data_IF_482938586367
#
_entry.id   IF_482938586367
#
_cell.length_a   1.000
_cell.length_b   1.000
_cell.length_c   1.000
_cell.angle_alpha   90.00
_cell.angle_beta   90.00
_cell.angle_gamma   90.00
#
_symmetry.space_group_name_H-M   'P 1'
#
loop_
_entity.id
_entity.type
_entity.pdbx_description
1 polymer ?
#
# COMPACT_ATOMS: atom_id res chain seq x y z
N UNK A 1 34.47 -0.94 -4.46
CA UNK A 1 34.13 -2.81 -5.02
C UNK A 1 33.42 -2.53 -4.05
N UNK A 2 33.30 -2.14 -2.85
CA UNK A 2 32.24 -2.63 -1.64
C UNK A 2 31.17 -1.80 -1.42
N UNK A 3 31.19 -0.47 -2.16
CA UNK A 3 29.78 0.31 -2.49
C UNK A 3 28.73 -0.13 -3.19
N UNK A 4 29.42 -1.05 -4.01
CA UNK A 4 28.18 -1.95 -5.31
C UNK A 4 27.79 -3.14 -5.11
N UNK A 5 28.36 -3.83 -4.02
CA UNK A 5 28.24 -4.85 -2.73
C UNK A 5 26.86 -4.57 -2.36
N UNK A 6 27.15 -3.40 -1.26
CA UNK A 6 26.02 -2.80 -0.19
C UNK A 6 25.20 -2.37 -1.16
N UNK A 7 25.04 -1.96 -1.92
CA UNK A 7 23.85 -1.25 -2.99
C UNK A 7 22.81 -2.81 -3.67
N UNK A 8 23.58 -3.28 -4.25
CA UNK A 8 23.22 -4.77 -4.53
C UNK A 8 22.25 -5.40 -3.39
N UNK A 9 22.89 -5.55 -1.94
CA UNK A 9 22.10 -6.43 -0.55
C UNK A 9 20.75 -5.53 -0.19
N UNK A 10 21.23 -4.09 -0.70
CA UNK A 10 19.79 -3.34 -0.44
C UNK A 10 19.03 -3.63 -1.26
N UNK A 11 19.07 -3.83 -2.65
CA UNK A 11 18.11 -3.93 -3.83
C UNK A 11 17.48 -5.49 -3.35
N UNK A 12 18.62 -6.43 -3.08
CA UNK A 12 17.62 -7.33 -2.64
C UNK A 12 16.86 -7.99 -1.16
N UNK A 13 17.33 -7.09 -0.48
CA UNK A 13 15.98 -6.32 0.89
C UNK A 13 15.23 -6.11 0.39
N UNK A 14 15.27 -4.65 -0.40
CA UNK A 14 13.95 -3.92 -0.88
C UNK A 14 13.00 -5.43 -1.63
N UNK A 15 13.19 -5.72 -2.41
CA UNK A 15 12.77 -7.32 -3.48
C UNK A 15 11.93 -7.51 -2.70
N UNK A 16 13.08 -8.24 -1.36
CA UNK A 16 12.39 -9.15 -0.17
C UNK A 16 11.11 -8.49 0.52
N UNK A 17 11.41 -7.42 0.78
CA UNK A 17 10.33 -6.79 1.77
C UNK A 17 9.21 -6.49 0.67
N UNK A 18 9.13 -5.58 -0.51
CA UNK A 18 8.27 -5.92 -1.33
C UNK A 18 7.28 -6.87 -1.56
N UNK A 19 8.12 -8.03 -1.80
CA UNK A 19 7.24 -9.56 -1.93
C UNK A 19 6.26 -9.60 -0.48
N UNK A 20 7.12 -9.17 0.57
CA UNK A 20 6.38 -9.90 1.68
C UNK A 20 4.86 -8.51 2.40
N UNK A 21 5.52 -7.41 1.49
CA UNK A 21 4.23 -6.63 1.73
C UNK A 21 3.11 -6.60 0.83
N UNK A 22 3.71 -7.38 -0.60
CA UNK A 22 2.54 -6.94 -1.57
C UNK A 22 1.35 -7.63 -1.22
N UNK A 23 1.07 -8.85 -0.99
CA UNK A 23 -0.44 -9.25 -0.82
C UNK A 23 -1.05 -8.43 0.13
N UNK A 24 0.05 -7.65 1.43
CA UNK A 24 -1.06 -6.45 2.01
C UNK A 24 -1.55 -5.03 1.28
N UNK A 25 -0.39 -4.87 0.38
CA UNK A 25 -1.00 -3.54 -0.44
C UNK A 25 -1.70 -3.55 -1.41
N UNK A 26 -1.92 -5.08 -1.87
CA UNK A 26 -2.59 -5.11 -2.75
C UNK A 26 -4.61 -5.55 -1.87
N UNK A 27 -4.38 -6.18 -0.54
CA UNK A 27 -5.51 -6.37 -0.55
C UNK A 27 -5.77 -4.64 0.01
N UNK A 28 -5.10 -3.77 0.49
CA UNK A 28 -5.09 -2.63 0.69
C UNK A 28 -6.01 -1.35 -0.60
N UNK A 29 -5.17 -1.69 -2.06
CA UNK A 29 -5.70 -1.48 -3.28
C UNK A 29 -7.20 -1.81 -3.78
N UNK A 30 -7.48 -3.17 -2.77
CA UNK A 30 -8.48 -4.04 -3.63
C UNK A 30 -9.75 -3.18 -2.75
N UNK A 31 -9.33 -2.88 -1.20
CA UNK A 31 -10.06 -2.03 -0.51
C UNK A 31 -10.56 -0.62 -1.27
N UNK A 32 -9.57 0.02 -1.08
CA UNK A 32 -9.63 1.83 -1.78
C UNK A 32 -10.31 2.14 -3.11
N UNK A 33 -10.16 0.54 -4.15
CA UNK A 33 -10.91 0.86 -5.15
C UNK A 33 -12.62 0.46 -5.24
N UNK A 34 -12.58 -0.21 -4.42
CA UNK A 34 -13.77 -0.77 -3.93
C UNK A 34 -14.48 0.43 -3.23
N UNK A 35 -13.68 1.39 -2.21
CA UNK A 35 -14.67 2.06 -2.03
C UNK A 35 -14.65 3.08 -2.96
N UNK A 36 -13.91 3.70 -3.79
CA UNK A 36 -13.83 4.55 -5.07
C UNK A 36 -15.15 4.29 -5.86
N UNK A 37 -15.16 2.98 -6.33
CA UNK A 37 -16.35 2.60 -7.06
C UNK A 37 -17.41 3.07 -5.99
N UNK A 38 -17.61 2.27 -5.17
CA UNK A 38 -19.27 2.74 -4.18
C UNK A 38 -19.77 4.41 -3.74
N UNK A 39 -18.35 5.02 -4.12
CA UNK A 39 -18.62 6.53 -3.85
C UNK A 39 -18.83 7.09 -5.44
N UNK A 40 -18.44 6.87 -6.48
CA UNK A 40 -18.85 6.86 -7.77
C UNK A 40 -20.11 6.08 -7.63
N UNK A 41 -20.73 5.24 -7.31
CA UNK A 41 -21.89 5.23 -8.06
C UNK A 41 -23.05 5.44 -7.04
N UNK A 42 -22.36 5.99 -5.91
CA UNK A 42 -23.41 6.56 -4.97
C UNK A 42 -23.58 7.84 -5.60
N UNK A 43 -22.63 8.76 -6.31
CA UNK A 43 -22.69 9.79 -6.91
C UNK A 43 -23.25 9.86 -8.35
N UNK A 44 -23.24 8.55 -9.23
CA UNK A 44 -24.45 8.49 -10.26
C UNK A 44 -25.51 8.42 -10.23
N UNK A 45 -26.05 7.36 -8.69
CA UNK A 45 -27.10 7.90 -8.51
C UNK A 45 -27.97 8.76 -7.89
N UNK A 46 -27.21 9.71 -7.27
CA UNK A 46 -27.99 11.35 -6.87
C UNK A 46 -27.29 11.93 -8.18
N UNK A 47 -26.89 11.73 -9.43
CA UNK A 47 -27.25 12.63 -10.46
C UNK A 47 -28.22 11.95 -11.72
N UNK A 48 -28.53 10.83 -11.61
CA UNK A 48 -29.94 10.30 -12.00
C UNK A 48 -30.90 10.58 -11.75
N UNK A 49 -30.97 10.80 -10.29
CA UNK A 49 -32.39 11.49 -9.55
C UNK A 49 -32.51 12.90 -9.96
N UNK A 50 -31.23 13.71 -9.91
CA UNK A 50 -31.18 15.22 -9.79
C UNK A 50 -31.53 15.02 -11.90
N UNK A 51 -31.22 14.50 -12.73
CA UNK A 51 -32.13 14.35 -14.19
C UNK A 51 -33.63 14.17 -13.92
N UNK A 52 -33.94 13.22 -13.16
CA UNK A 52 -35.18 12.45 -12.74
C UNK A 52 -36.05 13.84 -12.68
N UNK A 53 -35.66 14.73 -11.60
CA UNK A 53 -36.25 15.94 -10.85
C UNK A 53 -36.43 17.38 -12.04
N UNK A 54 -34.98 17.32 -12.29
CA UNK A 54 -35.01 18.56 -13.44
C UNK A 54 -36.10 18.17 -14.75
N UNK A 55 -36.38 16.96 -15.20
CA UNK A 55 -37.11 16.33 -16.67
C UNK A 55 -38.75 16.76 -15.97
N UNK A 56 -39.17 16.35 -14.26
CA UNK A 56 -40.75 16.04 -14.02
C UNK A 56 -40.68 18.32 -14.04
N UNK A 57 -39.42 18.67 -13.85
CA UNK A 57 -39.51 20.22 -13.29
C UNK A 57 -40.14 21.01 -15.09
N UNK A 58 -39.08 20.62 -15.58
CA UNK A 58 -39.45 21.34 -16.98
C UNK A 58 -41.20 20.48 -17.64
N UNK A 59 -41.30 19.40 -17.29
CA UNK A 59 -42.71 19.36 -17.91
C UNK A 59 -43.67 20.26 -17.12
N UNK A 60 -43.35 20.40 -15.50
CA UNK A 60 -44.64 20.80 -14.74
C UNK A 60 -44.18 22.59 -15.47
N UNK A 61 -43.08 22.89 -15.60
CA UNK A 61 -43.43 24.28 -15.94
C UNK A 61 -43.77 24.72 -17.54
N UNK A 62 -43.94 23.73 -18.47
CA UNK A 62 -44.16 23.93 -19.88
C UNK A 62 -45.64 23.68 -19.38
N UNK A 63 -46.22 22.40 -18.75
CA UNK A 63 -47.80 22.71 -18.78
C UNK A 63 -47.95 24.18 -18.30
N UNK A 64 -47.42 24.67 -17.28
CA UNK A 64 -47.86 25.91 -16.26
C UNK A 64 -48.02 27.00 -17.24
N UNK A 65 -46.93 26.68 -18.36
CA UNK A 65 -46.72 27.99 -19.44
C UNK A 65 -48.38 27.91 -20.38
N UNK A 66 -48.51 26.59 -20.80
CA UNK A 66 -49.77 26.74 -21.46
C UNK A 66 -51.29 26.75 -20.57
N UNK A 67 -50.73 26.60 -19.54
CA UNK A 67 -52.01 26.94 -18.74
C UNK A 67 -51.83 28.95 -18.55
N UNK A 68 -50.94 29.47 -18.54
CA UNK A 68 -50.76 31.10 -18.29
C UNK A 68 -51.18 31.35 -19.68
N UNK A 69 -50.86 30.85 -20.78
CA UNK A 69 -51.22 31.11 -22.29
C UNK A 69 -52.80 31.21 -22.36
N UNK A 70 -53.69 30.18 -21.52
CA UNK A 70 -54.84 29.78 -22.11
C UNK A 70 -55.64 31.02 -21.13
N UNK A 71 -54.73 31.50 -19.81
CA UNK A 71 -55.51 32.54 -18.95
C UNK A 71 -55.38 34.06 -19.59
N UNK A 72 -54.22 34.33 -20.50
CA UNK A 72 -54.24 35.42 -21.35
C UNK A 72 -55.26 35.69 -22.55
N UNK A 73 -55.54 34.58 -23.36
CA UNK A 73 -56.46 34.68 -23.99
C UNK A 73 -57.81 34.94 -23.61
N UNK A 74 -58.40 34.74 -22.62
CA UNK A 74 -59.02 34.55 -21.65
C UNK A 74 -59.39 36.10 -20.70
N UNK A 75 -58.36 36.90 -20.86
CA UNK A 75 -58.17 37.51 -19.65
C UNK A 75 -59.22 39.03 -20.10
N UNK A 76 -59.88 39.22 -18.59
CA UNK A 76 -61.41 40.26 -19.25
C UNK A 76 -60.88 41.64 -19.20
N UNK A 77 -59.51 41.96 -18.90
CA UNK A 77 -58.93 43.33 -18.74
C UNK A 77 -57.23 43.47 -18.73
N UNK A 78 -56.87 44.67 -18.77
CA UNK A 78 -55.30 44.67 -19.16
C UNK A 78 -54.52 44.83 -17.49
N UNK A 79 -55.09 44.83 -16.63
CA UNK A 79 -54.69 44.48 -15.18
C UNK A 79 -54.41 43.04 -14.75
N UNK A 80 -55.23 42.63 -15.32
CA UNK A 80 -55.40 40.62 -15.43
C UNK A 80 -54.46 40.32 -16.45
N UNK A 81 -54.09 41.14 -17.90
CA UNK A 81 -53.40 40.48 -18.67
C UNK A 81 -52.06 40.57 -18.39
N UNK A 82 -51.52 41.88 -17.57
CA UNK A 82 -50.22 42.25 -17.02
C UNK A 82 -49.72 41.09 -16.03
N UNK A 83 -50.66 40.49 -15.02
CA UNK A 83 -50.28 39.83 -13.90
C UNK A 83 -49.62 38.16 -14.60
N UNK A 84 -50.51 38.18 -15.66
CA UNK A 84 -49.89 36.49 -16.02
C UNK A 84 -49.33 37.00 -16.82
N UNK A 85 -48.65 38.08 -17.79
CA UNK A 85 -47.33 37.85 -18.64
C UNK A 85 -46.42 38.39 -17.55
N UNK A 86 -46.72 38.59 -16.19
CA UNK A 86 -45.24 38.73 -15.25
C UNK A 86 -45.13 37.42 -14.45
N UNK A 87 -45.99 36.61 -14.67
CA UNK A 87 -45.78 35.27 -13.54
C UNK A 87 -45.16 34.03 -15.14
N UNK A 88 -45.79 34.97 -16.52
CA UNK A 88 -45.30 34.17 -17.39
C UNK A 88 -44.20 34.11 -17.72
N UNK A 89 -43.26 35.22 -17.61
CA UNK A 89 -41.68 35.62 -17.56
C UNK A 89 -40.92 34.93 -16.72
N UNK A 90 -41.62 35.30 -15.15
CA UNK A 90 -41.13 33.98 -14.39
C UNK A 90 -40.83 32.70 -14.25
N UNK A 91 -42.18 31.98 -15.01
CA UNK A 91 -42.01 30.83 -15.58
C UNK A 91 -41.11 30.13 -16.48
N UNK A 92 -41.04 31.22 -17.84
CA UNK A 92 -39.70 30.79 -18.69
C UNK A 92 -38.74 31.18 -18.17
N UNK A 93 -37.88 32.27 -16.86
CA UNK A 93 -36.90 31.99 -16.92
C UNK A 93 -36.71 30.81 -15.63
N UNK A 94 -37.30 30.48 -15.00
CA UNK A 94 -37.00 29.50 -14.49
C UNK A 94 -37.14 27.92 -15.16
N UNK A 95 -37.78 27.88 -16.00
CA UNK A 95 -37.47 26.75 -17.35
C UNK A 95 -36.09 26.71 -17.96
N UNK A 96 -35.71 27.57 -18.43
CA UNK A 96 -34.38 28.42 -19.14
C UNK A 96 -33.20 27.75 -18.27
N UNK A 97 -33.87 27.77 -16.43
CA UNK A 97 -32.62 27.36 -15.39
C UNK A 97 -32.99 25.95 -15.98
N UNK A 98 -33.61 25.60 -15.47
CA UNK A 98 -33.89 24.08 -15.29
C UNK A 98 -33.48 22.89 -16.51
N UNK A 99 -33.87 23.52 -17.99
CA UNK A 99 -33.08 23.04 -18.97
C UNK A 99 -31.61 23.61 -19.13
N UNK A 100 -31.05 24.36 -18.85
CA UNK A 100 -29.15 24.56 -18.63
C UNK A 100 -29.07 23.82 -17.52
N UNK A 101 -29.96 23.54 -16.47
CA UNK A 101 -29.01 22.20 -15.72
C UNK A 101 -29.09 20.93 -16.22
N UNK A 102 -30.11 21.01 -16.92
CA UNK A 102 -30.22 19.17 -17.53
C UNK A 102 -29.25 18.82 -18.26
N UNK A 103 -28.89 20.06 -19.37
CA UNK A 103 -28.52 20.00 -20.62
C UNK A 103 -26.83 19.56 -19.99
N UNK A 104 -26.30 20.27 -19.03
CA UNK A 104 -24.97 20.36 -18.20
C UNK A 104 -24.93 18.63 -17.65
N UNK A 105 -26.13 18.73 -16.97
CA UNK A 105 -26.19 16.90 -16.50
C UNK A 105 -25.95 15.97 -17.47
N UNK A 106 -26.89 15.69 -18.54
CA UNK A 106 -26.57 14.78 -19.76
C UNK A 106 -25.44 15.09 -20.35
N UNK A 107 -25.05 16.10 -20.50
CA UNK A 107 -23.86 16.31 -21.15
C UNK A 107 -22.42 14.95 -20.16
N UNK A 108 -22.45 16.09 -18.62
CA UNK A 108 -21.62 14.84 -18.11
C UNK A 108 -21.48 13.67 -17.81
N UNK A 109 -23.24 12.76 -18.08
CA UNK A 109 -23.44 11.33 -17.98
C UNK A 109 -22.94 10.83 -19.29
N UNK A 110 -23.00 11.87 -20.44
CA UNK A 110 -22.44 11.42 -21.96
C UNK A 110 -21.02 10.70 -21.91
N UNK A 111 -20.47 11.76 -21.04
CA UNK A 111 -18.77 12.17 -20.93
C UNK A 111 -18.56 10.88 -19.55
N UNK A 112 -19.46 10.39 -18.90
CA UNK A 112 -19.37 9.11 -17.82
C UNK A 112 -19.09 9.39 -16.45
N UNK A 113 -18.81 11.40 -16.33
CA UNK A 113 -18.35 11.84 -15.32
C UNK A 113 -17.10 11.68 -15.09
N UNK A 114 -16.51 11.48 -16.21
CA UNK A 114 -15.21 11.39 -16.54
C UNK A 114 -14.09 12.18 -15.46
N UNK A 115 -14.34 13.30 -15.53
CA UNK A 115 -13.50 14.21 -14.59
C UNK A 115 -13.93 13.55 -12.63
N UNK A 116 -15.06 13.79 -12.51
CA UNK A 116 -15.51 13.59 -11.20
C UNK A 116 -14.90 11.86 -10.70
N UNK A 117 -15.15 10.96 -11.85
CA UNK A 117 -14.43 9.94 -11.17
C UNK A 117 -12.68 9.88 -11.69
N UNK A 118 -11.93 10.86 -11.92
CA UNK A 118 -10.75 11.11 -12.17
C UNK A 118 -10.46 11.36 -10.43
N UNK A 119 -11.38 12.44 -9.69
CA UNK A 119 -10.80 12.85 -8.74
C UNK A 119 -11.36 11.79 -7.59
N UNK A 120 -12.37 11.24 -7.82
CA UNK A 120 -12.58 9.94 -6.86
C UNK A 120 -11.67 8.96 -6.80
N UNK A 121 -11.05 8.50 -8.13
CA UNK A 121 -9.97 7.84 -7.66
C UNK A 121 -8.66 8.20 -7.63
N UNK A 122 -8.41 9.75 -8.07
CA UNK A 122 -7.03 10.41 -7.21
C UNK A 122 -7.19 10.29 -5.76
N UNK A 123 -8.24 10.65 -4.72
CA UNK A 123 -8.50 10.51 -3.24
C UNK A 123 -8.22 8.81 -2.93
N UNK A 124 -8.30 8.00 -3.84
CA UNK A 124 -8.66 6.58 -3.02
C UNK A 124 -6.91 5.89 -3.61
N UNK A 125 -6.21 6.99 -3.88
CA UNK A 125 -4.69 6.30 -4.42
C UNK A 125 -3.67 5.98 -3.16
N UNK A 126 -3.04 5.51 -3.25
CA UNK A 126 -2.12 4.66 -2.39
C UNK A 126 -0.92 4.84 -2.47
N UNK A 127 0.35 5.47 -2.19
CA UNK A 127 1.50 5.35 -2.18
C UNK A 127 2.25 4.94 -1.20
N UNK A 128 3.22 3.88 -1.63
CA UNK A 128 4.03 3.02 -0.68
C UNK A 128 4.97 3.74 -0.85
N UNK A 129 5.90 4.06 -0.12
CA UNK A 129 7.22 3.93 0.03
C UNK A 129 8.16 2.89 1.01
N UNK A 130 9.09 2.62 0.73
CA UNK A 130 10.21 1.75 1.56
C UNK A 130 11.68 2.99 1.53
N UNK A 131 12.18 2.78 2.31
CA UNK A 131 13.27 3.29 3.02
C UNK A 131 14.23 2.26 3.99
N UNK A 132 15.80 2.27 3.36
CA UNK A 132 16.19 1.56 4.73
C UNK A 132 16.63 2.55 5.45
N UNK A 133 16.34 1.49 6.77
CA UNK A 133 16.86 2.81 7.70
C UNK A 133 18.06 2.16 8.04
N UNK A 134 19.06 1.48 7.79
CA UNK A 134 20.69 1.09 7.84
C UNK A 134 20.61 -0.56 7.38
N UNK A 135 22.54 -0.45 6.94
CA UNK A 135 22.69 -1.49 6.49
C UNK A 135 23.80 -1.31 7.22
N UNK A 136 23.88 -3.12 7.93
CA UNK A 136 25.82 -3.29 7.98
C UNK A 136 26.33 -5.02 6.99
N UNK A 137 27.09 -4.36 7.04
CA UNK A 137 28.07 -5.46 6.35
C UNK A 137 29.30 -5.91 7.17
N UNK A 138 29.69 -7.08 7.34
CA UNK A 138 30.68 -7.84 7.96
C UNK A 138 31.13 -8.92 7.24
N UNK A 139 32.60 -8.33 6.88
CA UNK A 139 33.85 -9.33 6.50
C UNK A 139 34.53 -10.08 7.15
N UNK A 140 34.63 -11.16 7.55
CA UNK A 140 35.17 -12.19 8.23
C UNK A 140 36.02 -13.19 7.38
N UNK A 141 37.32 -13.58 7.57
CA UNK A 141 38.41 -14.00 6.95
C UNK A 141 37.92 -15.26 7.85
N UNK A 142 37.79 -16.62 7.40
CA UNK A 142 37.30 -18.03 7.81
C UNK A 142 38.89 -18.68 7.85
N UNK A 143 39.89 -18.72 8.83
CA UNK A 143 41.06 -18.72 9.12
C UNK A 143 40.96 -20.30 9.51
N UNK A 144 42.06 -21.13 9.51
CA UNK A 144 42.66 -22.18 10.70
C UNK A 144 43.34 -21.65 11.38
N UNK A 145 43.23 -21.48 12.44
CA UNK A 145 44.15 -21.11 13.83
C UNK A 145 45.13 -22.48 14.07
N UNK A 146 46.26 -23.04 13.97
CA UNK A 146 47.15 -23.93 15.02
C UNK A 146 47.03 -23.64 16.42
N UNK A 147 46.65 -24.14 17.44
CA UNK A 147 47.17 -24.11 18.45
C UNK A 147 47.97 -25.35 19.10
N UNK A 148 48.92 -24.85 20.03
CA UNK A 148 49.98 -25.87 19.97
C UNK A 148 49.48 -25.74 21.65
N UNK A 149 49.03 -27.48 21.96
CA UNK A 149 48.45 -28.11 23.48
C UNK A 149 50.06 -28.72 24.00
N UNK A 150 50.14 -28.09 25.24
CA UNK A 150 51.06 -28.90 26.01
C UNK A 150 51.00 -29.10 27.46
N UNK A 151 50.77 -30.39 27.86
CA UNK A 151 50.68 -30.62 28.92
C UNK A 151 52.19 -32.06 29.49
N UNK A 152 52.64 -31.61 30.84
CA UNK A 152 53.99 -32.03 31.24
C UNK A 152 54.73 -32.42 30.25
N UNK A 153 54.67 -33.66 29.57
CA UNK A 153 55.76 -34.39 28.85
C UNK A 153 55.38 -34.43 27.38
N UNK A 154 53.79 -34.05 27.22
CA UNK A 154 53.23 -34.20 25.50
C UNK A 154 53.04 -32.98 24.69
N UNK A 155 53.28 -32.67 23.66
CA UNK A 155 52.91 -31.52 23.13
C UNK A 155 51.90 -32.71 21.76
N UNK A 156 50.55 -31.11 21.50
CA UNK A 156 49.63 -31.72 20.34
C UNK A 156 49.54 -30.57 19.53
N UNK A 157 49.07 -30.85 18.41
CA UNK A 157 48.89 -30.04 17.67
C UNK A 157 46.96 -29.99 17.30
N UNK A 158 46.23 -28.66 17.87
CA UNK A 158 44.99 -28.68 17.28
C UNK A 158 44.22 -27.45 16.52
N UNK A 159 44.31 -27.74 15.34
CA UNK A 159 43.69 -26.70 14.05
C UNK A 159 41.80 -26.50 14.18
N UNK A 160 41.63 -25.52 14.37
CA UNK A 160 40.33 -25.36 14.55
C UNK A 160 39.62 -24.01 14.02
N UNK A 161 38.52 -23.92 12.90
CA UNK A 161 37.65 -22.95 12.41
C UNK A 161 37.93 -21.67 13.47
N UNK A 162 38.77 -20.63 12.83
CA UNK A 162 38.94 -19.31 13.88
C UNK A 162 38.28 -18.10 12.60
N UNK A 163 37.05 -17.62 13.44
CA UNK A 163 37.36 -15.99 13.06
C UNK A 163 37.57 -15.09 13.98
N UNK A 164 38.52 -14.19 13.09
CA UNK A 164 38.81 -12.65 13.95
C UNK A 164 37.73 -12.14 14.22
N UNK A 165 37.74 -11.95 15.67
CA UNK A 165 36.29 -11.39 16.68
C UNK A 165 35.26 -12.10 16.98
N UNK A 166 35.40 -13.13 16.12
CA UNK A 166 34.18 -14.34 16.93
C UNK A 166 34.70 -15.09 17.93
N UNK A 167 36.25 -15.63 17.30
CA UNK A 167 36.56 -16.89 18.13
C UNK A 167 36.66 -18.12 17.26
N UNK A 168 36.66 -19.21 18.22
CA UNK A 168 36.42 -20.63 17.17
C UNK A 168 35.06 -20.53 17.12
N UNK A 169 34.72 -21.19 15.81
CA UNK A 169 33.74 -21.05 14.78
C UNK A 169 33.06 -21.99 14.91
N UNK A 170 33.72 -23.34 15.37
CA UNK A 170 33.00 -25.12 15.46
C UNK A 170 33.40 -25.62 16.49
N UNK A 171 32.17 -26.34 17.44
CA UNK A 171 32.20 -26.69 18.25
C UNK A 171 33.84 -28.16 18.14
N UNK A 172 34.76 -27.81 19.94
CA UNK A 172 35.69 -28.96 19.39
C UNK A 172 35.17 -29.70 20.48
N UNK A 173 35.63 -31.17 19.94
CA UNK A 173 35.74 -32.14 20.73
C UNK A 173 36.30 -33.65 20.91
N UNK A 174 35.92 -34.28 21.66
CA UNK A 174 37.25 -35.05 22.24
C UNK A 174 37.10 -35.88 21.30
N UNK A 175 38.43 -35.85 20.90
CA UNK A 175 39.22 -37.24 20.00
C UNK A 175 38.28 -38.62 20.32
N UNK A 176 38.77 -38.99 21.02
CA UNK A 176 37.75 -40.57 21.69
C UNK A 176 36.50 -40.91 21.76
N UNK A 177 35.59 -39.44 22.23
CA UNK A 177 34.52 -39.93 22.39
C UNK A 177 33.56 -38.70 21.58
N UNK A 178 33.88 -37.90 20.87
CA UNK A 178 32.95 -36.60 20.02
C UNK A 178 32.10 -36.13 21.01
N UNK A 179 32.32 -36.27 22.70
CA UNK A 179 31.50 -35.39 23.32
C UNK A 179 32.79 -34.39 23.17
N UNK A 180 31.53 -32.47 23.38
CA UNK A 180 31.74 -31.64 23.19
C UNK A 180 32.64 -31.25 24.33
N UNK A 181 34.03 -30.37 24.41
CA UNK A 181 34.52 -29.69 24.77
C UNK A 181 34.30 -28.14 25.38
N UNK A 182 33.94 -28.26 26.64
CA UNK A 182 33.29 -27.11 27.59
C UNK A 182 34.30 -26.67 28.49
N UNK A 183 33.69 -25.63 29.31
CA UNK A 183 34.08 -25.64 30.80
C UNK A 183 33.56 -26.90 31.59
N UNK A 184 32.95 -27.48 31.53
CA UNK A 184 32.27 -28.34 32.50
C UNK A 184 32.85 -29.77 31.69
N UNK A 185 33.43 -29.80 30.10
CA UNK A 185 34.04 -31.25 30.04
C UNK A 185 35.58 -30.46 29.39
N UNK A 186 36.64 -30.25 30.56
CA UNK A 186 37.95 -29.46 29.75
C UNK A 186 38.69 -30.19 29.17
N UNK A 187 39.28 -29.44 28.74
CA UNK A 187 40.33 -30.55 27.54
C UNK A 187 41.70 -30.11 28.31
N UNK A 188 42.06 -31.90 28.19
CA UNK A 188 43.43 -32.23 28.52
C UNK A 188 44.19 -33.34 27.46
N UNK A 189 45.68 -32.97 27.23
CA UNK A 189 46.54 -33.63 26.21
C UNK A 189 46.69 -35.07 27.10
N UNK A 190 46.62 -36.02 26.45
CA UNK A 190 46.87 -37.39 27.15
C UNK A 190 47.29 -38.48 25.78
N UNK A 191 48.77 -38.48 26.32
CA UNK A 191 49.41 -39.43 24.65
C UNK A 191 49.13 -38.55 23.67
N UNK A 192 48.68 -37.19 23.59
CA UNK A 192 48.87 -36.81 22.51
C UNK A 192 47.91 -36.55 21.52
N UNK A 193 46.87 -36.98 22.38
CA UNK A 193 45.51 -36.66 21.65
C UNK A 193 44.70 -35.66 22.93
N UNK A 194 44.13 -34.85 22.14
CA UNK A 194 43.19 -33.87 22.78
C UNK A 194 41.76 -34.61 23.30
N UNK A 195 41.73 -34.87 24.39
CA UNK A 195 40.33 -35.46 24.83
C UNK A 195 39.89 -34.62 26.05
N UNK A 196 38.90 -34.45 26.39
CA UNK A 196 37.83 -34.54 27.58
C UNK A 196 38.07 -35.04 28.61
N UNK A 197 37.91 -34.02 30.18
CA UNK A 197 37.71 -35.16 31.04
C UNK A 197 37.18 -36.60 31.16
N UNK A 198 36.01 -36.13 30.02
CA UNK A 198 35.13 -37.49 29.85
C UNK A 198 36.35 -38.40 29.71
N UNK A 199 37.47 -38.61 29.09
CA UNK A 199 38.08 -39.56 28.83
C UNK A 199 39.42 -39.35 29.34
N UNK A 200 39.86 -38.68 30.29
CA UNK A 200 40.83 -38.53 30.88
C UNK A 200 41.41 -39.63 32.02
N UNK A 201 41.29 -40.76 31.84
CA UNK A 201 40.95 -41.36 32.96
C UNK A 201 41.70 -42.59 32.32
#
# INVERSE_FOLDING_TARGET
RDDVTLRNWLSVGQDALEEAIDPLITSIREQAVRAANVEFEEYVSLKESAIESHCEEVKRLESKLEDLNDQLTTAADRAASLEVLEEQDAVEAALTSHRSELEELLEAEQNGFSDKQAAIRSRHSIEVRCEPLGAAYFEYEKGDVVLTLGEDTAETQLRVAFGRGVGVMEPVCCCRCGTQLSAENPLSVVQGDVVGMCCSE
#
